data_IF_863777928300
#
_entry.id   IF_863777928300
#
_cell.length_a   1.000
_cell.length_b   1.000
_cell.length_c   1.000
_cell.angle_alpha   90.00
_cell.angle_beta   90.00
_cell.angle_gamma   90.00
#
_symmetry.space_group_name_H-M   'P 1'
#
loop_
_entity.id
_entity.type
_entity.pdbx_description
1 polymer ?
#
# COMPACT_ATOMS: atom_id res chain seq x y z
N UNK A 1 -26.03 26.30 27.94
CA UNK A 1 -25.68 25.42 27.33
C UNK A 1 -25.41 23.98 27.92
N UNK A 2 -26.39 23.06 27.93
CA UNK A 2 -26.29 21.83 28.75
C UNK A 2 -25.04 21.22 28.61
N UNK A 3 -24.55 21.10 30.21
CA UNK A 3 -23.60 20.40 30.28
C UNK A 3 -23.60 18.74 29.63
N UNK A 4 -24.45 18.53 29.37
CA UNK A 4 -25.13 17.07 29.29
C UNK A 4 -24.70 17.06 27.38
N UNK A 5 -25.01 17.97 26.72
CA UNK A 5 -24.36 18.08 25.33
C UNK A 5 -23.28 18.25 25.06
N UNK A 6 -22.36 18.73 25.71
CA UNK A 6 -20.88 18.94 25.80
C UNK A 6 -20.21 17.24 26.22
N UNK A 7 -20.73 17.00 27.30
CA UNK A 7 -20.29 15.36 27.69
C UNK A 7 -20.18 14.52 26.81
N UNK A 8 -21.47 14.50 26.02
CA UNK A 8 -21.44 13.74 24.80
C UNK A 8 -20.51 13.93 23.42
N UNK A 9 -20.51 15.55 23.40
CA UNK A 9 -20.24 15.66 22.29
C UNK A 9 -17.98 15.34 22.25
N UNK A 10 -17.63 15.50 23.40
CA UNK A 10 -16.41 14.95 24.06
C UNK A 10 -16.31 13.49 24.13
N UNK A 11 -16.85 12.80 24.11
CA UNK A 11 -17.01 11.53 24.26
C UNK A 11 -16.93 11.21 23.06
N UNK A 12 -17.85 11.51 22.11
CA UNK A 12 -17.52 11.43 20.53
C UNK A 12 -15.91 11.70 19.58
N UNK A 13 -15.56 13.01 20.05
CA UNK A 13 -14.72 13.55 19.79
C UNK A 13 -13.53 12.63 20.19
N UNK A 14 -13.60 12.28 21.43
CA UNK A 14 -12.48 11.01 22.10
C UNK A 14 -12.34 9.46 21.36
N UNK A 15 -13.79 8.88 21.20
CA UNK A 15 -14.31 7.89 20.76
C UNK A 15 -13.53 8.14 19.38
N UNK A 16 -14.03 9.09 18.46
CA UNK A 16 -13.48 8.99 16.83
C UNK A 16 -11.93 9.06 16.94
N UNK A 17 -11.09 9.86 17.53
CA UNK A 17 -9.68 9.71 17.64
C UNK A 17 -9.01 8.23 17.83
N UNK A 18 -9.65 7.78 19.11
CA UNK A 18 -9.07 6.38 19.28
C UNK A 18 -9.44 5.18 18.49
N UNK A 19 -10.30 5.00 17.32
CA UNK A 19 -10.41 4.80 16.29
C UNK A 19 -9.70 4.77 15.43
N UNK A 20 -9.67 6.10 15.02
CA UNK A 20 -8.55 6.78 14.07
C UNK A 20 -7.29 6.34 14.37
N UNK A 21 -6.86 6.55 15.71
CA UNK A 21 -5.20 5.47 15.84
C UNK A 21 -5.04 4.30 15.77
N UNK A 22 -6.09 3.38 16.39
CA UNK A 22 -6.16 2.52 16.03
C UNK A 22 -6.10 1.83 15.03
N UNK A 23 -6.35 2.35 13.78
CA UNK A 23 -6.93 2.23 12.61
C UNK A 23 -5.53 2.54 11.95
N UNK A 24 -4.53 3.84 12.40
CA UNK A 24 -3.45 3.96 11.71
C UNK A 24 -2.50 3.35 12.13
N UNK A 25 -2.70 2.84 13.88
CA UNK A 25 -1.45 1.76 14.20
C UNK A 25 -1.36 0.47 13.47
N UNK A 26 -2.60 0.17 12.84
CA UNK A 26 -2.77 -1.35 12.16
C UNK A 26 -2.39 -0.83 10.99
N UNK A 27 -2.58 -0.10 10.21
CA UNK A 27 -2.12 0.38 9.09
C UNK A 27 -0.38 0.45 8.39
N UNK A 28 0.10 1.22 9.88
CA UNK A 28 1.42 1.14 9.81
C UNK A 28 2.43 -0.04 10.27
N UNK A 29 1.78 -1.10 11.03
CA UNK A 29 2.53 -2.08 11.49
C UNK A 29 2.23 -3.12 9.98
N UNK A 30 0.75 -3.33 9.00
CA UNK A 30 0.92 -3.63 7.95
C UNK A 30 2.39 -3.36 6.75
N UNK A 31 2.08 -1.59 6.45
CA UNK A 31 3.46 -1.58 6.06
C UNK A 31 4.68 -2.03 6.16
N UNK A 32 5.08 -1.96 7.43
CA UNK A 32 6.41 -2.16 8.25
C UNK A 32 5.96 -3.95 7.92
N UNK A 33 5.43 -4.56 7.93
CA UNK A 33 5.14 -6.40 8.07
C UNK A 33 5.89 -6.62 6.21
N UNK A 34 5.20 -6.18 5.24
CA UNK A 34 4.88 -6.22 4.28
C UNK A 34 6.68 -5.59 3.63
N UNK A 35 6.49 -3.87 4.14
CA UNK A 35 8.46 -3.99 3.36
C UNK A 35 9.45 -4.69 3.79
N UNK A 36 9.13 -5.10 4.87
CA UNK A 36 10.32 -6.12 5.73
C UNK A 36 10.35 -7.66 4.94
N UNK A 37 8.96 -8.13 4.27
CA UNK A 37 8.93 -9.46 3.60
C UNK A 37 9.87 -9.42 2.37
N UNK A 38 9.52 -8.11 1.89
CA UNK A 38 9.88 -7.71 0.35
C UNK A 38 11.76 -7.07 0.81
N UNK A 39 12.41 -6.72 1.73
CA UNK A 39 13.67 -6.96 1.81
C UNK A 39 14.49 -8.26 1.93
N UNK A 40 13.43 -9.11 3.00
CA UNK A 40 13.59 -10.31 2.81
C UNK A 40 13.92 -11.53 1.89
N UNK A 41 13.02 -10.79 1.12
CA UNK A 41 13.00 -11.81 -0.57
C UNK A 41 14.12 -11.19 -1.11
N UNK A 42 14.37 -9.80 -1.25
CA UNK A 42 15.56 -9.41 -2.35
C UNK A 42 17.18 -9.88 -1.47
N UNK A 43 17.22 -9.48 0.30
CA UNK A 43 18.28 -10.52 0.70
C UNK A 43 18.39 -12.01 0.16
N UNK A 44 17.77 -12.58 -0.13
CA UNK A 44 17.33 -14.00 -0.18
C UNK A 44 17.80 -14.70 -1.40
N UNK A 45 17.30 -13.53 -2.46
CA UNK A 45 17.71 -13.52 -4.07
C UNK A 45 18.61 -13.14 -4.38
N UNK A 46 19.76 -11.75 -3.66
CA UNK A 46 21.10 -11.78 -3.50
C UNK A 46 22.22 -12.88 -3.00
N UNK A 47 21.49 -13.49 -2.48
CA UNK A 47 22.23 -15.22 -2.14
C UNK A 47 22.40 -16.06 -2.96
N UNK A 48 21.43 -16.10 -4.11
CA UNK A 48 20.66 -17.11 -5.42
C UNK A 48 21.25 -16.60 -6.36
N UNK A 49 21.87 -15.28 -6.88
CA UNK A 49 22.67 -14.49 -8.22
C UNK A 49 22.09 -14.62 -9.14
N UNK A 50 21.28 -15.49 -9.74
CA UNK A 50 20.53 -15.66 -10.73
C UNK A 50 18.68 -15.07 -10.66
N UNK A 51 18.56 -14.67 -9.82
CA UNK A 51 16.99 -14.84 -9.66
C UNK A 51 17.00 -13.24 -8.74
N UNK A 52 18.30 -12.41 -8.98
CA UNK A 52 18.11 -11.42 -8.06
C UNK A 52 18.00 -9.93 -9.03
N UNK A 53 18.59 -9.99 -10.29
CA UNK A 53 18.01 -9.33 -11.69
C UNK A 53 16.64 -9.13 -11.53
N UNK A 54 15.84 -9.61 -11.77
CA UNK A 54 14.55 -10.07 -12.02
C UNK A 54 13.29 -9.24 -10.84
N UNK A 55 13.95 -9.84 -9.34
CA UNK A 55 13.63 -8.73 -8.10
C UNK A 55 13.64 -7.61 -8.06
N UNK A 56 14.76 -7.02 -8.31
CA UNK A 56 15.25 -5.42 -8.17
C UNK A 56 14.05 -5.22 -9.32
N UNK A 57 14.47 -5.64 -10.26
CA UNK A 57 13.67 -4.90 -11.58
C UNK A 57 11.85 -4.70 -10.83
N UNK A 58 11.63 -6.01 -10.30
CA UNK A 58 10.08 -5.39 -10.09
C UNK A 58 10.50 -4.58 -9.06
N UNK A 59 11.06 -4.44 -7.92
CA UNK A 59 11.02 -3.57 -7.03
C UNK A 59 11.34 -2.17 -7.15
N UNK A 60 12.16 -1.97 -8.48
CA UNK A 60 12.07 -0.64 -9.21
C UNK A 60 10.53 0.00 -9.77
N UNK A 61 9.96 -1.31 -10.60
CA UNK A 61 8.46 -0.70 -11.09
C UNK A 61 7.92 -0.36 -9.41
N UNK A 62 8.28 -1.24 -8.61
CA UNK A 62 7.12 -0.56 -7.78
C UNK A 62 6.98 1.00 -7.17
N UNK A 63 8.51 1.15 -6.54
CA UNK A 63 8.84 2.42 -6.12
C UNK A 63 8.35 3.11 -7.04
N UNK A 64 8.79 2.97 -8.52
CA UNK A 64 8.16 3.98 -9.65
C UNK A 64 7.09 4.37 -9.67
N UNK A 65 5.78 3.20 -9.61
CA UNK A 65 4.64 3.34 -9.29
C UNK A 65 3.95 4.25 -8.08
N UNK A 66 4.77 3.82 -6.95
CA UNK A 66 4.84 4.32 -5.65
C UNK A 66 4.93 5.68 -5.56
N UNK A 67 5.78 6.48 -6.43
CA UNK A 67 6.44 7.80 -6.46
C UNK A 67 4.63 8.02 -7.43
N UNK A 68 4.83 7.98 -8.53
CA UNK A 68 3.90 8.07 -8.90
C UNK A 68 2.36 8.38 -8.27
N UNK A 69 2.13 7.50 -7.60
CA UNK A 69 0.76 7.54 -6.61
C UNK A 69 1.18 8.32 -5.50
N UNK A 70 2.49 8.87 -5.21
CA UNK A 70 2.44 10.00 -3.79
C UNK A 70 2.19 11.32 -4.60
N UNK A 71 2.73 11.55 -5.97
CA UNK A 71 2.52 12.44 -6.16
C UNK A 71 0.61 12.81 -7.18
N UNK A 72 0.59 11.60 -7.71
CA UNK A 72 -0.52 11.99 -8.87
C UNK A 72 -1.88 11.17 -8.22
N UNK A 73 -1.79 10.53 -6.87
CA UNK A 73 -2.65 9.95 -6.05
C UNK A 73 -3.62 8.92 -6.57
N UNK A 74 -2.86 8.41 -7.98
CA UNK A 74 -3.04 7.08 -8.29
C UNK A 74 -1.66 7.00 -9.65
N UNK A 75 -1.66 5.42 -9.21
CA UNK A 75 -0.43 4.83 -10.15
C UNK A 75 -0.51 4.07 -11.65
N UNK A 76 -2.18 4.69 -12.00
CA UNK A 76 -2.86 3.80 -13.35
C UNK A 76 -1.78 3.90 -14.24
N UNK A 77 -1.69 5.54 -14.47
CA UNK A 77 -1.12 6.08 -15.62
C UNK A 77 0.17 5.58 -15.82
N UNK A 78 1.55 5.34 -14.53
CA UNK A 78 2.75 4.62 -14.75
C UNK A 78 2.19 3.10 -15.17
N UNK A 79 1.46 2.18 -14.51
CA UNK A 79 1.11 1.11 -14.98
C UNK A 79 0.80 0.69 -16.02
N UNK A 80 0.00 1.53 -16.75
CA UNK A 80 -0.18 1.41 -18.37
C UNK A 80 0.89 1.50 -19.42
N UNK A 81 1.77 2.49 -18.44
CA UNK A 81 3.16 2.20 -19.67
C UNK A 81 4.15 1.27 -19.68
N UNK A 82 3.40 0.42 -18.79
CA UNK A 82 4.44 -1.25 -18.53
C UNK A 82 3.81 -1.98 -19.57
N UNK A 83 4.94 -2.55 -20.06
CA UNK A 83 4.60 -3.77 -20.98
C UNK A 83 4.63 -5.24 -19.95
N UNK A 84 3.59 -5.32 -19.47
CA UNK A 84 3.54 -6.55 -18.70
C UNK A 84 2.21 -7.44 -18.42
N UNK A 85 2.06 -8.38 -17.92
CA UNK A 85 0.81 -9.10 -17.86
C UNK A 85 -0.38 -8.19 -17.35
N UNK A 86 -1.62 -8.30 -17.28
CA UNK A 86 -2.31 -7.61 -16.64
C UNK A 86 -2.46 -8.53 -14.90
N UNK A 87 -1.98 -9.39 -14.95
CA UNK A 87 -1.62 -10.31 -13.21
C UNK A 87 -0.74 -9.46 -13.08
N UNK A 88 0.33 -8.94 -13.38
CA UNK A 88 1.75 -8.46 -13.12
C UNK A 88 0.83 -6.81 -12.46
N UNK A 89 0.45 -6.22 -13.71
CA UNK A 89 0.05 -5.15 -13.51
C UNK A 89 -1.24 -4.85 -12.21
N UNK A 90 -2.20 -6.34 -11.91
CA UNK A 90 -2.57 -6.17 -10.94
C UNK A 90 -2.09 -6.20 -9.74
N UNK A 91 -0.91 -7.15 -9.27
CA UNK A 91 0.31 -7.44 -8.12
C UNK A 91 0.93 -5.57 -8.16
N UNK A 92 1.26 -5.03 -8.76
CA UNK A 92 1.56 -3.77 -8.69
C UNK A 92 1.38 -2.46 -8.17
N UNK A 93 -0.24 -2.75 -8.84
CA UNK A 93 -1.13 -2.15 -8.47
C UNK A 93 -1.46 -2.36 -6.97
N UNK A 94 -1.98 -3.62 -6.24
CA UNK A 94 -2.00 -3.78 -5.42
C UNK A 94 -1.02 -3.34 -4.14
N UNK A 95 0.48 -3.86 -4.38
CA UNK A 95 1.25 -3.61 -3.64
C UNK A 95 1.81 -2.12 -3.74
N UNK A 96 1.48 -1.54 -4.74
CA UNK A 96 1.58 0.32 -4.33
C UNK A 96 0.48 0.66 -3.67
N UNK A 97 -0.44 0.14 -3.31
CA UNK A 97 -1.63 0.60 -2.92
C UNK A 97 -1.61 0.33 -1.43
N UNK A 98 -0.83 -0.75 -1.10
CA UNK A 98 -0.66 -0.89 0.79
C UNK A 98 0.19 -0.80 1.49
N UNK A 99 1.63 -0.34 0.11
CA UNK A 99 2.69 0.57 0.67
C UNK A 99 1.98 2.00 1.27
N UNK A 100 0.98 2.81 -0.11
CA UNK A 100 0.88 4.38 0.23
C UNK A 100 -0.26 4.34 1.21
N UNK A 101 -1.47 3.54 1.39
CA UNK A 101 -2.22 3.15 2.36
C UNK A 101 -2.58 2.57 3.43
N UNK A 102 -1.59 1.35 3.16
CA UNK A 102 -1.70 0.23 4.06
C UNK A 102 -2.60 -0.29 4.50
N UNK A 103 -3.13 -0.99 3.43
CA UNK A 103 -4.58 -1.57 3.00
C UNK A 103 -4.49 -1.93 1.68
N UNK A 104 -5.31 -3.01 0.76
CA UNK A 104 -5.52 -3.25 -0.01
C UNK A 104 -6.22 -2.56 -0.93
N UNK A 105 -6.33 -2.12 -2.17
CA UNK A 105 -7.31 -1.53 -2.66
C UNK A 105 -8.81 -2.28 -2.76
N UNK A 106 -9.85 -1.74 -2.67
CA UNK A 106 -11.22 -1.97 -2.94
C UNK A 106 -11.77 -2.95 -4.03
N UNK A 107 -10.92 -1.68 -5.00
CA UNK A 107 -11.35 -2.46 -6.45
C UNK A 107 -10.02 -2.43 -7.56
N UNK A 108 -9.25 -3.07 -8.15
CA UNK A 108 -8.08 -3.31 -8.67
C UNK A 108 -8.74 -3.48 -10.38
N UNK A 109 -8.27 -2.20 -10.91
CA UNK A 109 -8.97 -2.01 -12.30
C UNK A 109 -8.47 -3.23 -13.34
N UNK A 110 -7.62 -4.19 -12.86
CA UNK A 110 -6.52 -4.90 -13.31
C UNK A 110 -7.02 -6.54 -13.00
N UNK A 111 -7.50 -6.54 -12.23
CA UNK A 111 -8.24 -8.33 -11.02
C UNK A 111 -9.36 -8.41 -12.09
N UNK A 112 -10.24 -7.48 -13.11
CA UNK A 112 -11.63 -7.97 -13.53
C UNK A 112 -11.05 -8.10 -15.18
N UNK A 113 -10.05 -8.30 -15.74
CA UNK A 113 -9.84 -8.67 -17.28
C UNK A 113 -9.87 -9.94 -16.98
N UNK A 114 -11.47 -11.07 -17.10
CA UNK A 114 -11.50 -11.84 -17.64
C UNK A 114 -12.91 -11.66 -18.46
#
# INVERSE_FOLDING_TARGET
MNYVNFGLWLLGVLLSWLFTHIYYKKSLKKQAEEANKENQQLLDALKKGADFDEKVFKQQLLENALEVFIHKGTPIGYINTLDVSDEEKADIYNKTYLRKKGRLPKNNPYNDSE
#
